data_IF_181426631531
#
_entry.id   IF_181426631531
#
_cell.length_a   1.000
_cell.length_b   1.000
_cell.length_c   1.000
_cell.angle_alpha   90.00
_cell.angle_beta   90.00
_cell.angle_gamma   90.00
#
_symmetry.space_group_name_H-M   'P 1'
#
loop_
_entity.id
_entity.type
_entity.pdbx_description
1 polymer ?
#
# COMPACT_ATOMS: atom_id res chain seq x y z
N UNK A 1 -15.54 13.04 -22.06
CA UNK A 1 -16.45 13.39 -20.91
C UNK A 1 -15.23 12.60 -19.91
N UNK A 2 -15.22 12.89 -18.56
CA UNK A 2 -14.03 12.02 -17.60
C UNK A 2 -15.16 10.92 -17.00
N UNK A 3 -14.20 10.71 -15.86
CA UNK A 3 -14.91 9.45 -14.87
C UNK A 3 -15.66 10.35 -13.61
N UNK A 4 -16.51 9.70 -13.31
CA UNK A 4 -17.05 10.25 -11.43
C UNK A 4 -16.06 9.33 -10.79
N UNK A 5 -15.35 10.02 -9.78
CA UNK A 5 -14.82 9.41 -8.52
C UNK A 5 -14.97 9.71 -7.45
N UNK A 6 -15.61 8.41 -6.45
CA UNK A 6 -15.74 9.22 -5.17
C UNK A 6 -14.89 8.50 -4.14
N UNK A 7 -13.92 9.26 -3.39
CA UNK A 7 -12.79 8.68 -2.10
C UNK A 7 -13.61 8.58 -1.09
N UNK A 8 -13.92 7.71 -0.38
CA UNK A 8 -14.50 6.92 0.94
C UNK A 8 -13.32 6.90 1.58
N UNK A 9 -13.20 8.00 2.99
CA UNK A 9 -12.44 7.91 3.91
C UNK A 9 -11.34 9.19 3.63
N UNK A 10 -11.63 10.38 2.69
CA UNK A 10 -11.43 10.96 2.17
C UNK A 10 -10.53 12.14 3.20
N UNK A 11 -11.13 12.11 4.63
CA UNK A 11 -10.52 12.97 5.53
C UNK A 11 -9.23 12.32 6.44
N UNK A 12 -9.21 11.06 5.97
CA UNK A 12 -8.19 10.07 6.45
C UNK A 12 -6.75 10.30 5.90
N UNK A 13 -5.82 10.07 6.62
CA UNK A 13 -4.28 10.18 5.88
C UNK A 13 -3.90 9.73 4.38
N UNK A 14 -4.70 8.15 3.93
CA UNK A 14 -4.34 8.03 2.65
C UNK A 14 -5.72 8.48 1.86
N UNK A 15 -6.81 8.39 2.43
CA UNK A 15 -7.92 9.66 1.30
C UNK A 15 -7.19 10.74 0.96
N UNK A 16 -6.55 11.38 2.02
CA UNK A 16 -5.92 12.82 1.38
C UNK A 16 -4.86 12.77 0.23
N UNK A 17 -4.17 11.52 0.50
CA UNK A 17 -3.19 10.84 -0.40
C UNK A 17 -3.75 10.45 -1.58
N UNK A 18 -5.24 9.91 -2.06
CA UNK A 18 -5.74 9.83 -3.15
C UNK A 18 -6.38 10.85 -3.69
N UNK A 19 -6.75 12.10 -3.12
CA UNK A 19 -6.75 13.38 -3.72
C UNK A 19 -5.86 14.12 -4.37
N UNK A 20 -4.78 14.01 -3.34
CA UNK A 20 -3.22 14.25 -3.87
C UNK A 20 -2.55 14.28 -5.19
N UNK A 21 -2.63 12.54 -5.30
CA UNK A 21 -2.40 11.76 -6.43
C UNK A 21 -3.17 12.14 -7.89
N UNK A 22 -4.24 11.94 -7.25
CA UNK A 22 -5.52 12.07 -8.25
C UNK A 22 -5.16 13.40 -9.32
N UNK A 23 -4.85 14.45 -8.69
CA UNK A 23 -4.40 15.76 -9.29
C UNK A 23 -3.30 16.00 -9.80
N UNK A 24 -2.17 14.74 -9.35
CA UNK A 24 -0.70 14.99 -9.26
C UNK A 24 -0.42 14.22 -10.99
N UNK A 25 -1.32 13.20 -10.87
CA UNK A 25 -1.31 12.37 -12.17
C UNK A 25 -2.27 12.77 -13.38
N UNK A 26 -3.12 13.70 -13.31
CA UNK A 26 -3.88 14.01 -14.26
C UNK A 26 -5.05 13.43 -14.44
N UNK A 27 -5.27 12.62 -13.12
CA UNK A 27 -6.69 11.20 -13.41
C UNK A 27 -7.74 11.99 -14.47
N UNK A 28 -8.29 11.63 -15.43
CA UNK A 28 -9.53 12.12 -16.05
C UNK A 28 -10.91 11.84 -15.49
N UNK A 29 -10.91 12.72 -14.79
CA UNK A 29 -12.18 13.07 -13.23
C UNK A 29 -12.81 14.09 -13.86
N UNK A 30 -13.95 14.02 -14.27
CA UNK A 30 -15.15 15.11 -14.52
C UNK A 30 -15.36 16.00 -13.16
N UNK A 31 -15.70 14.96 -11.95
CA UNK A 31 -15.90 15.10 -11.18
C UNK A 31 -15.12 14.32 -10.25
N UNK A 32 -14.96 14.92 -8.99
CA UNK A 32 -14.30 14.32 -7.46
C UNK A 32 -14.84 14.44 -6.70
N UNK A 33 -15.30 13.51 -5.87
CA UNK A 33 -16.63 13.24 -4.51
C UNK A 33 -16.00 13.15 -3.33
N UNK A 34 -15.10 13.86 -2.05
CA UNK A 34 -14.68 13.53 -1.02
C UNK A 34 -15.65 12.95 -0.15
N UNK A 35 -16.24 11.44 0.51
CA UNK A 35 -17.16 10.86 1.62
C UNK A 35 -16.04 10.63 2.44
N UNK A 36 -17.04 10.89 3.96
CA UNK A 36 -16.69 10.65 5.09
C UNK A 36 -17.68 9.80 6.16
N UNK A 37 -17.18 9.64 6.84
CA UNK A 37 -18.65 9.33 8.05
C UNK A 37 -18.83 10.72 8.86
N UNK A 38 -20.19 10.73 9.22
CA UNK A 38 -21.11 11.79 9.88
C UNK A 38 -19.89 12.53 10.80
N UNK A 39 -19.34 11.86 11.46
CA UNK A 39 -18.61 13.03 12.49
C UNK A 39 -17.45 14.16 11.66
N UNK A 40 -17.08 13.41 10.21
CA UNK A 40 -16.56 14.38 9.46
C UNK A 40 -17.33 15.29 8.37
N UNK A 41 -18.37 14.87 8.44
CA UNK A 41 -19.35 15.85 7.07
C UNK A 41 -19.03 17.40 7.61
N UNK A 42 -18.95 17.86 6.50
CA UNK A 42 -18.19 19.08 6.28
C UNK A 42 -16.79 19.64 6.43
N UNK A 43 -16.03 18.44 6.58
CA UNK A 43 -14.48 19.05 6.90
C UNK A 43 -13.93 19.19 5.61
N UNK A 44 -13.14 20.30 5.21
CA UNK A 44 -12.87 20.58 3.96
C UNK A 44 -10.93 19.63 3.58
N UNK A 45 -11.22 18.91 2.28
CA UNK A 45 -10.02 18.24 2.37
C UNK A 45 -9.77 18.98 0.86
N UNK A 46 -8.14 19.38 0.24
CA UNK A 46 -8.25 19.81 -0.98
C UNK A 46 -7.41 18.67 -2.09
N UNK A 47 -8.46 19.45 -3.13
CA UNK A 47 -7.71 18.74 -4.29
C UNK A 47 -7.34 19.58 -5.47
N UNK A 48 -6.33 19.69 -5.34
CA UNK A 48 -5.36 20.68 -6.31
C UNK A 48 -6.13 22.07 -5.90
N UNK A 49 -6.31 22.62 -6.35
CA UNK A 49 -6.66 24.15 -6.32
C UNK A 49 -7.75 24.48 -5.41
N UNK A 50 -8.77 23.08 -5.71
CA UNK A 50 -9.88 23.23 -4.82
C UNK A 50 -10.09 22.74 -3.54
N UNK A 51 -10.97 22.97 -3.30
CA UNK A 51 -11.16 22.33 -1.76
C UNK A 51 -12.51 21.50 -1.86
N UNK A 52 -12.57 20.52 -1.56
CA UNK A 52 -13.97 19.55 -1.71
C UNK A 52 -14.28 19.57 -0.23
N UNK A 53 -15.22 19.69 0.35
CA UNK A 53 -16.30 19.65 1.66
C UNK A 53 -17.12 18.08 1.45
N UNK A 54 -16.52 17.23 2.64
CA UNK A 54 -16.71 16.05 2.82
C UNK A 54 -18.65 15.74 2.84
N UNK A 55 -19.12 14.79 2.09
CA UNK A 55 -20.18 14.88 2.18
C UNK A 55 -20.35 13.42 3.38
N UNK A 56 -21.52 12.80 3.87
CA UNK A 56 -21.16 11.39 4.56
C UNK A 56 -21.44 10.46 3.51
N UNK A 57 -20.96 9.53 4.08
CA UNK A 57 -21.55 8.18 3.03
C UNK A 57 -22.41 7.65 2.14
N UNK A 58 -22.94 7.70 3.96
CA UNK A 58 -24.69 6.83 3.97
C UNK A 58 -25.77 7.84 3.51
N UNK A 59 -24.98 8.68 2.97
CA UNK A 59 -26.35 10.09 2.08
C UNK A 59 -25.87 9.94 0.54
N UNK A 60 -24.54 9.36 0.50
CA UNK A 60 -23.99 9.67 -1.07
C UNK A 60 -25.36 8.31 -2.00
N UNK A 61 -25.69 8.89 -3.04
CA UNK A 61 -25.92 8.11 -4.28
C UNK A 61 -24.83 7.55 -5.44
N UNK A 62 -24.58 6.52 -5.37
CA UNK A 62 -23.32 5.75 -6.55
C UNK A 62 -23.82 5.53 -7.55
N UNK A 63 -25.40 5.72 -7.37
CA UNK A 63 -25.57 5.23 -9.38
C UNK A 63 -25.04 5.75 -10.60
N UNK A 64 -24.77 7.03 -10.53
CA UNK A 64 -23.98 7.24 -11.50
C UNK A 64 -22.49 7.69 -11.27
N UNK A 65 -21.53 7.01 -9.97
CA UNK A 65 -20.07 7.34 -10.06
C UNK A 65 -19.96 6.25 -10.45
N UNK A 66 -18.67 6.41 -11.46
CA UNK A 66 -17.59 5.42 -11.84
C UNK A 66 -16.70 4.43 -11.40
N UNK A 67 -16.00 4.93 -10.52
CA UNK A 67 -15.24 4.19 -9.74
C UNK A 67 -15.33 4.86 -8.10
N UNK A 68 -15.40 4.00 -6.90
CA UNK A 68 -15.36 4.64 -5.77
C UNK A 68 -13.52 3.87 -4.93
N UNK A 69 -12.77 4.69 -4.73
CA UNK A 69 -11.90 4.75 -4.03
C UNK A 69 -11.96 4.25 -2.66
N UNK A 70 -12.02 3.12 -1.91
CA UNK A 70 -12.95 2.94 -0.80
C UNK A 70 -11.30 2.51 0.20
N UNK A 71 -11.35 3.71 1.53
CA UNK A 71 -10.03 4.10 2.40
C UNK A 71 -10.45 4.41 3.89
N UNK A 72 -11.90 3.71 4.04
CA UNK A 72 -12.81 3.64 5.23
C UNK A 72 -12.37 2.63 6.32
N UNK A 73 -11.67 1.60 6.32
CA UNK A 73 -11.36 0.57 7.26
C UNK A 73 -12.35 -0.32 6.70
N UNK A 74 -12.14 -1.73 7.47
CA UNK A 74 -12.48 -3.00 6.69
C UNK A 74 -13.74 -3.48 7.25
N UNK A 75 -14.58 -2.86 8.80
CA UNK A 75 -15.95 -3.23 8.65
C UNK A 75 -16.88 -2.09 7.67
N UNK A 76 -16.21 -0.71 7.52
CA UNK A 76 -17.34 -0.24 6.53
C UNK A 76 -16.60 -0.45 5.09
N UNK A 77 -15.88 -1.38 4.57
CA UNK A 77 -15.87 -1.82 3.39
C UNK A 77 -16.76 -2.92 3.28
N UNK A 78 -16.68 -4.43 4.03
CA UNK A 78 -17.31 -5.38 4.19
C UNK A 78 -19.07 -4.73 4.03
N UNK A 79 -19.20 -3.51 4.89
CA UNK A 79 -20.52 -3.03 4.80
C UNK A 79 -21.31 -2.38 3.19
N UNK A 80 -19.97 -1.51 2.39
CA UNK A 80 -21.08 -0.38 1.72
C UNK A 80 -19.93 -1.11 0.63
N UNK A 81 -18.74 -1.73 0.49
CA UNK A 81 -18.28 -2.28 -0.87
C UNK A 81 -19.46 -2.77 -1.38
N UNK A 82 -20.16 -3.82 -1.36
CA UNK A 82 -21.08 -4.75 -1.83
C UNK A 82 -22.28 -3.82 -2.52
N UNK A 83 -22.93 -3.12 -1.55
CA UNK A 83 -24.09 -1.94 -1.64
C UNK A 83 -23.04 -0.90 -3.00
N UNK A 84 -22.38 -0.21 -3.09
CA UNK A 84 -21.76 0.43 -3.96
C UNK A 84 -21.45 -0.45 -5.64
N UNK A 85 -20.86 -1.45 -5.47
CA UNK A 85 -20.64 -1.98 -6.51
C UNK A 85 -22.08 -2.58 -7.17
N UNK A 86 -23.60 -3.09 -6.40
CA UNK A 86 -24.11 -3.48 -6.92
C UNK A 86 -24.76 -2.25 -7.57
N UNK A 87 -24.31 -0.98 -7.16
CA UNK A 87 -24.70 0.32 -8.64
C UNK A 87 -24.35 0.55 -9.62
N UNK A 88 -23.33 -0.72 -10.12
CA UNK A 88 -22.43 -0.55 -11.31
C UNK A 88 -21.25 0.61 -11.14
N UNK A 89 -20.86 0.96 -9.59
CA UNK A 89 -19.30 1.34 -9.36
C UNK A 89 -18.68 0.55 -9.54
N UNK A 90 -16.98 0.70 -9.56
CA UNK A 90 -16.02 0.00 -9.30
C UNK A 90 -15.51 0.21 -8.18
N UNK A 91 -15.14 -0.43 -6.97
CA UNK A 91 -14.68 -0.20 -5.97
C UNK A 91 -13.65 -0.94 -5.79
N UNK A 92 -12.58 -0.17 -5.51
CA UNK A 92 -11.08 -0.10 -5.15
C UNK A 92 -10.96 -0.20 -3.51
N UNK A 93 -10.55 -1.16 -2.95
CA UNK A 93 -10.82 -0.98 -1.96
C UNK A 93 -9.25 -1.22 -0.94
N UNK A 94 -8.99 -0.15 -0.29
CA UNK A 94 -7.46 -0.11 0.52
C UNK A 94 -7.73 -1.45 2.28
N UNK A 95 -8.79 -1.79 2.04
CA UNK A 95 -8.48 -2.57 3.47
C UNK A 95 -8.54 -3.85 3.28
N UNK A 96 -8.38 -4.75 4.70
CA UNK A 96 -7.97 -5.95 4.24
C UNK A 96 -9.42 -7.24 3.93
N UNK A 97 -10.62 -6.46 4.08
CA UNK A 97 -11.84 -6.94 3.47
C UNK A 97 -11.93 -8.45 2.50
N UNK A 98 -11.32 -7.53 1.61
CA UNK A 98 -11.75 -8.50 0.16
C UNK A 98 -10.65 -9.15 -0.14
N UNK A 99 -9.47 -8.97 -0.18
CA UNK A 99 -7.82 -9.04 -0.07
C UNK A 99 -8.02 -10.53 -0.65
N UNK A 100 -8.54 -11.53 0.00
CA UNK A 100 -8.64 -13.21 0.00
C UNK A 100 -10.21 -13.62 -0.25
N UNK A 101 -10.82 -13.18 -0.97
CA UNK A 101 -12.20 -13.27 -1.65
C UNK A 101 -11.53 -14.18 -2.91
N UNK A 102 -12.06 -15.27 -3.64
CA UNK A 102 -11.36 -15.93 -4.63
C UNK A 102 -12.28 -14.99 -5.75
N UNK A 103 -13.07 -14.06 -5.73
CA UNK A 103 -14.16 -13.67 -6.36
C UNK A 103 -13.24 -11.99 -6.35
N UNK A 104 -12.12 -11.80 -6.08
CA UNK A 104 -11.79 -10.18 -5.62
C UNK A 104 -10.67 -10.74 -5.83
N UNK A 105 -9.93 -9.58 -7.09
CA UNK A 105 -8.47 -9.48 -7.53
C UNK A 105 -7.73 -8.70 -6.65
N UNK A 106 -6.62 -9.26 -6.43
CA UNK A 106 -5.77 -8.61 -5.33
C UNK A 106 -4.71 -7.97 -6.32
N UNK A 107 -4.44 -6.80 -6.65
CA UNK A 107 -4.01 -5.97 -8.05
C UNK A 107 -2.72 -5.34 -7.04
N UNK A 108 -1.16 -5.49 -7.69
CA UNK A 108 -0.26 -4.60 -7.77
C UNK A 108 -0.08 -4.52 -10.01
N UNK A 109 0.00 -3.10 -10.03
CA UNK A 109 -0.12 -3.27 -11.64
C UNK A 109 1.22 -3.72 -12.48
N UNK A 110 1.95 -3.25 -11.85
CA UNK A 110 3.84 -3.73 -11.91
C UNK A 110 3.56 -5.20 -12.14
N UNK A 111 2.69 -6.14 -11.11
CA UNK A 111 2.85 -7.28 -10.86
C UNK A 111 2.47 -8.42 -11.53
N UNK A 112 1.00 -7.83 -11.49
CA UNK A 112 -0.06 -8.97 -12.00
C UNK A 112 -1.63 -8.10 -12.65
N UNK A 113 -1.27 -7.42 -13.51
CA UNK A 113 -1.65 -6.71 -13.99
C UNK A 113 -3.41 -7.35 -14.55
N UNK A 114 -2.98 -8.63 -15.25
CA UNK A 114 -3.92 -9.44 -16.09
C UNK A 114 -5.19 -9.97 -15.30
N UNK A 115 -4.85 -10.08 -13.84
CA UNK A 115 -5.60 -10.34 -13.00
C UNK A 115 -6.94 -9.56 -12.60
N UNK A 116 -6.78 -8.35 -13.31
CA UNK A 116 -7.73 -6.66 -13.17
C UNK A 116 -9.10 -7.18 -13.78
N UNK A 117 -9.04 -8.02 -14.70
CA UNK A 117 -10.82 -8.61 -15.43
C UNK A 117 -11.14 -9.21 -14.08
N UNK A 118 -11.21 -10.24 -13.50
CA UNK A 118 -11.64 -10.71 -12.23
C UNK A 118 -12.45 -9.91 -11.70
N UNK A 119 -12.37 -8.54 -11.69
CA UNK A 119 -13.17 -6.97 -10.89
C UNK A 119 -14.27 -7.81 -11.39
N UNK A 120 -14.83 -8.15 -12.55
CA UNK A 120 -16.27 -7.78 -13.12
C UNK A 120 -17.35 -9.29 -11.99
N UNK A 121 -17.07 -9.86 -11.33
CA UNK A 121 -17.70 -10.79 -10.66
C UNK A 121 -18.47 -10.32 -9.44
N UNK A 122 -17.64 -9.22 -8.66
CA UNK A 122 -17.85 -8.71 -7.77
C UNK A 122 -17.93 -6.84 -8.14
N UNK A 123 -17.66 -6.42 -9.04
CA UNK A 123 -17.37 -4.89 -9.37
C UNK A 123 -16.59 -4.37 -7.62
N UNK A 124 -15.33 -5.40 -7.32
CA UNK A 124 -14.42 -4.93 -6.46
C UNK A 124 -12.90 -5.59 -6.86
N UNK A 125 -12.24 -4.48 -6.69
CA UNK A 125 -10.95 -5.01 -6.83
C UNK A 125 -10.36 -4.22 -5.67
N UNK A 126 -9.28 -5.40 -4.65
CA UNK A 126 -8.48 -5.22 -3.64
C UNK A 126 -7.23 -4.83 -3.72
N UNK A 127 -6.44 -3.68 -2.72
CA UNK A 127 -5.38 -3.47 -3.08
C UNK A 127 -4.57 -4.59 -1.88
N UNK A 128 -3.22 -4.64 -2.10
CA UNK A 128 -2.86 -5.31 -1.05
C UNK A 128 -2.06 -4.46 0.58
N UNK A 129 -1.77 -4.85 1.43
CA UNK A 129 -1.24 -3.91 2.51
C UNK A 129 0.31 -3.66 1.69
N UNK A 130 0.58 -2.69 2.42
CA UNK A 130 1.59 -1.88 2.49
C UNK A 130 3.00 -2.21 2.34
N UNK A 131 3.22 -2.80 2.94
CA UNK A 131 4.42 -3.66 3.05
C UNK A 131 4.78 -5.05 1.99
N UNK A 132 3.28 -5.66 1.80
CA UNK A 132 3.49 -6.90 0.55
C UNK A 132 3.89 -6.12 -0.72
N UNK A 133 3.13 -4.32 -0.94
CA UNK A 133 2.85 -3.56 -2.23
C UNK A 133 4.65 -3.50 -2.69
N UNK A 134 5.05 -2.55 -1.75
CA UNK A 134 6.52 -2.31 -2.00
C UNK A 134 7.60 -4.02 -2.10
N UNK A 135 7.19 -5.12 -1.47
CA UNK A 135 7.68 -6.24 -1.70
C UNK A 135 7.63 -7.02 -2.73
N UNK A 136 6.78 -6.99 -3.58
CA UNK A 136 6.17 -7.57 -4.42
C UNK A 136 6.48 -6.97 -5.90
N UNK A 137 6.75 -5.45 -6.05
CA UNK A 137 7.17 -4.69 -6.88
C UNK A 137 8.76 -5.28 -7.14
N UNK A 138 9.43 -4.96 -5.94
CA UNK A 138 11.38 -5.43 -6.20
C UNK A 138 11.36 -7.18 -6.30
N UNK A 139 10.00 -7.84 -6.13
CA UNK A 139 10.30 -9.17 -5.94
C UNK A 139 10.17 -9.65 -7.70
N UNK A 140 9.02 -9.44 -8.06
CA UNK A 140 8.47 -9.47 -9.92
C UNK A 140 9.63 -9.65 -10.48
N UNK A 141 10.44 -8.65 -11.31
CA UNK A 141 10.99 -8.51 -11.97
C UNK A 141 12.15 -9.39 -11.84
N UNK A 142 12.70 -10.00 -10.32
CA UNK A 142 13.41 -10.85 -10.18
C UNK A 142 12.89 -12.09 -10.57
N UNK A 143 11.78 -11.98 -10.12
CA UNK A 143 10.99 -13.52 -10.04
C UNK A 143 11.17 -14.16 -11.28
N UNK A 144 10.79 -12.99 -12.09
CA UNK A 144 11.07 -13.31 -13.96
C UNK A 144 12.18 -14.36 -14.53
N UNK A 145 13.36 -13.62 -14.07
CA UNK A 145 15.28 -13.31 -14.60
C UNK A 145 15.24 -14.92 -13.63
N UNK A 146 14.88 -14.88 -12.23
CA UNK A 146 15.65 -15.84 -11.78
C UNK A 146 14.17 -16.56 -10.45
N UNK A 147 13.79 -18.21 -10.93
CA UNK A 147 12.69 -18.36 -9.85
C UNK A 147 12.77 -18.19 -8.29
N UNK A 148 11.79 -17.13 -7.75
CA UNK A 148 12.29 -17.06 -6.13
C UNK A 148 11.81 -18.83 -5.65
N UNK A 149 12.94 -19.04 -4.50
CA UNK A 149 12.08 -20.18 -4.00
C UNK A 149 11.90 -19.84 -2.36
N UNK A 150 12.18 -18.66 -1.95
CA UNK A 150 12.35 -18.31 -0.70
C UNK A 150 12.83 -16.78 -0.29
N UNK A 151 11.70 -16.41 0.58
CA UNK A 151 11.81 -15.06 0.66
C UNK A 151 11.91 -14.97 2.47
N UNK A 152 13.02 -14.25 3.00
CA UNK A 152 12.66 -14.03 4.55
C UNK A 152 12.83 -12.61 4.68
N UNK A 153 11.84 -11.61 4.93
CA UNK A 153 11.80 -10.18 5.13
C UNK A 153 11.46 -9.83 6.64
N UNK A 154 12.06 -9.13 7.28
CA UNK A 154 12.28 -7.93 8.31
C UNK A 154 11.80 -6.76 8.06
N UNK A 155 10.20 -5.99 8.42
CA UNK A 155 10.01 -5.10 8.12
C UNK A 155 10.04 -3.99 9.30
N UNK A 156 10.87 -2.82 9.03
CA UNK A 156 10.72 -1.76 9.64
C UNK A 156 9.69 -0.68 9.22
N UNK A 157 8.61 -0.99 9.89
CA UNK A 157 7.03 0.03 8.99
C UNK A 157 7.22 0.99 10.10
N UNK A 158 6.75 2.13 9.38
CA UNK A 158 6.37 3.26 9.94
C UNK A 158 5.03 3.40 10.73
N UNK A 159 4.97 4.64 11.60
CA UNK A 159 3.84 5.15 12.57
C UNK A 159 2.65 5.44 11.71
N UNK A 160 2.84 5.56 10.40
CA UNK A 160 1.61 6.54 9.50
C UNK A 160 0.42 5.32 9.23
N UNK A 161 1.18 4.30 8.85
CA UNK A 161 0.51 2.63 8.78
C UNK A 161 -0.49 2.41 10.32
N UNK A 162 -0.18 2.71 11.04
CA UNK A 162 -1.07 2.69 12.06
C UNK A 162 -2.31 3.75 11.97
N UNK A 163 -2.28 4.90 11.22
CA UNK A 163 -3.13 5.87 10.94
C UNK A 163 -2.57 7.35 11.51
N UNK A 164 -3.38 8.55 11.47
CA UNK A 164 -2.90 9.37 12.37
C UNK A 164 -2.96 9.50 13.75
N UNK A 165 -3.83 8.61 14.62
CA UNK A 165 -3.45 8.44 16.13
C UNK A 165 -1.84 7.80 16.09
N UNK A 166 -1.41 7.04 15.16
CA UNK A 166 0.17 6.27 15.85
C UNK A 166 1.00 7.64 15.03
N UNK A 167 0.83 8.11 14.62
CA UNK A 167 1.57 9.51 14.40
C UNK A 167 1.57 10.54 15.36
N UNK A 168 0.41 10.62 15.85
CA UNK A 168 0.11 11.63 17.09
C UNK A 168 0.65 11.27 18.10
N UNK A 169 0.72 9.85 18.61
CA UNK A 169 1.45 9.31 19.83
C UNK A 169 2.60 9.34 19.62
N UNK A 170 3.39 8.97 18.35
CA UNK A 170 4.47 9.27 18.00
C UNK A 170 5.22 10.64 18.16
N UNK A 171 4.80 11.59 18.17
CA UNK A 171 4.91 12.83 18.30
C UNK A 171 4.87 13.44 20.02
N UNK A 172 3.78 12.93 20.83
CA UNK A 172 3.34 13.44 21.70
C UNK A 172 3.97 12.42 22.65
N UNK A 173 4.84 11.11 22.28
CA UNK A 173 5.16 10.70 23.58
C UNK A 173 7.30 11.33 23.11
N UNK A 174 7.35 11.28 21.93
CA UNK A 174 8.82 11.71 21.52
C UNK A 174 8.86 13.65 22.25
N UNK A 175 7.60 14.51 22.13
CA UNK A 175 7.50 15.45 23.15
C UNK A 175 8.03 15.08 24.56
N UNK A 176 6.84 14.31 25.06
CA UNK A 176 6.93 13.92 26.55
C UNK A 176 8.20 13.95 26.89
N UNK A 177 9.57 12.98 26.34
CA UNK A 177 10.49 12.07 26.68
C UNK A 177 11.66 13.84 26.86
N UNK A 178 11.48 14.91 26.24
CA UNK A 178 12.21 15.75 26.09
C UNK A 178 12.34 17.09 27.29
N UNK A 179 10.82 17.05 27.44
CA UNK A 179 10.23 17.76 28.51
C UNK A 179 10.15 17.10 30.41
N UNK A 180 10.45 15.62 30.04
CA UNK A 180 10.10 14.62 31.31
C UNK A 180 9.16 15.01 31.81
N UNK A 181 7.81 14.77 30.75
CA UNK A 181 6.35 14.53 31.21
C UNK A 181 6.11 12.99 31.20
N UNK A 182 5.10 12.75 31.73
CA UNK A 182 4.51 10.89 31.84
C UNK A 182 4.76 10.60 30.20
N UNK A 183 5.04 9.46 29.95
CA UNK A 183 4.95 8.82 28.62
C UNK A 183 4.02 7.78 28.74
N UNK A 184 2.83 7.82 28.20
CA UNK A 184 1.64 6.94 27.80
C UNK A 184 1.66 6.18 26.95
N UNK A 185 1.17 4.94 26.51
CA UNK A 185 0.94 4.90 25.41
C UNK A 185 -0.53 4.63 25.29
N UNK A 186 -1.32 4.79 23.89
CA UNK A 186 -2.85 4.51 24.33
C UNK A 186 -2.79 3.90 22.51
N UNK A 187 -2.76 4.34 21.60
CA UNK A 187 -2.81 3.60 20.26
C UNK A 187 -1.83 2.25 20.46
N UNK A 188 -0.46 2.12 20.56
CA UNK A 188 0.55 1.04 21.06
C UNK A 188 0.01 0.63 21.93
N UNK A 189 0.65 -1.15 22.00
CA UNK A 189 0.43 -1.58 23.28
C UNK A 189 1.84 -1.48 24.15
N UNK A 190 3.06 -0.90 23.59
CA UNK A 190 4.15 -0.85 24.40
C UNK A 190 4.53 1.00 23.76
N UNK A 191 5.62 1.85 24.38
CA UNK A 191 5.92 2.77 23.94
C UNK A 191 6.97 3.03 22.74
N UNK A 192 6.33 3.67 21.46
CA UNK A 192 6.94 3.83 20.21
C UNK A 192 8.11 5.14 20.59
N UNK A 193 8.01 6.11 20.88
CA UNK A 193 9.02 6.69 20.96
C UNK A 193 10.18 6.45 21.29
N UNK A 194 11.80 6.01 20.63
CA UNK A 194 12.72 5.83 20.55
C UNK A 194 12.66 4.39 21.13
N UNK A 195 11.70 3.58 20.26
CA UNK A 195 11.26 1.93 20.87
C UNK A 195 11.27 1.31 19.69
N UNK A 196 11.55 0.03 19.37
CA UNK A 196 10.96 -0.98 18.62
C UNK A 196 10.19 -2.01 19.06
N UNK A 197 9.26 -2.05 17.78
CA UNK A 197 7.98 -2.89 18.65
C UNK A 197 7.33 -4.34 17.61
N UNK A 198 8.34 -5.16 18.10
CA UNK A 198 7.85 -6.38 16.84
C UNK A 198 6.43 -7.00 17.18
N UNK A 199 5.44 -6.06 16.78
CA UNK A 199 3.74 -6.42 16.87
C UNK A 199 3.41 -5.41 16.15
N UNK A 200 2.24 -5.93 14.82
CA UNK A 200 1.95 -5.26 14.20
C UNK A 200 0.63 -6.09 14.10
N UNK A 201 -0.67 -5.17 13.84
CA UNK A 201 -2.09 -6.02 14.27
C UNK A 201 -2.41 -6.67 15.41
N UNK A 202 -3.12 -8.12 15.11
CA UNK A 202 -2.86 -8.81 16.36
C UNK A 202 -2.41 -10.24 16.35
N UNK A 203 -2.01 -10.86 17.36
CA UNK A 203 -1.36 -12.56 17.08
C UNK A 203 -2.19 -13.35 16.86
N UNK A 204 -1.42 -14.55 16.08
CA UNK A 204 -1.97 -15.32 16.15
C UNK A 204 -2.25 -16.55 16.23
N UNK A 205 -2.56 -17.90 16.27
CA UNK A 205 -2.94 -18.73 17.15
C UNK A 205 -0.86 -19.79 17.17
N UNK A 206 -0.36 -19.50 16.03
CA UNK A 206 0.93 -20.30 15.47
C UNK A 206 2.28 -19.45 15.91
N UNK A 207 1.56 -18.09 16.60
CA UNK A 207 2.28 -16.64 17.36
C UNK A 207 2.81 -16.03 15.92
N UNK A 208 2.75 -15.85 15.11
CA UNK A 208 2.65 -14.93 14.07
C UNK A 208 1.71 -13.84 14.30
N UNK A 209 2.23 -12.41 13.46
CA UNK A 209 0.60 -11.69 13.97
C UNK A 209 0.53 -11.86 12.49
N UNK A 210 -1.21 -11.02 12.64
CA UNK A 210 -1.74 -10.90 11.18
C UNK A 210 -1.30 -10.14 10.14
N UNK A 211 -0.08 -9.23 10.29
CA UNK A 211 0.74 -8.55 9.39
C UNK A 211 1.46 -9.40 8.35
N UNK A 212 2.55 -10.36 9.28
CA UNK A 212 3.02 -11.39 9.03
C UNK A 212 2.38 -12.26 8.41
N UNK A 213 1.21 -12.68 8.23
CA UNK A 213 0.68 -13.48 7.65
C UNK A 213 0.13 -13.03 6.57
N UNK A 214 -0.77 -11.74 6.89
CA UNK A 214 -0.81 -11.04 5.07
C UNK A 214 0.00 -10.85 4.42
N UNK A 215 1.48 -10.45 4.50
CA UNK A 215 2.85 -10.82 3.90
C UNK A 215 2.74 -11.90 3.12
N UNK A 216 2.65 -13.28 3.73
CA UNK A 216 2.89 -14.66 3.16
C UNK A 216 1.67 -14.63 2.12
N UNK A 217 0.19 -14.40 2.69
CA UNK A 217 -0.96 -14.81 2.18
C UNK A 217 -0.84 -13.75 0.38
N UNK A 218 -0.55 -12.61 0.68
CA UNK A 218 -1.04 -11.93 -0.45
C UNK A 218 0.41 -12.06 -1.45
N UNK A 219 1.63 -12.09 -1.22
CA UNK A 219 2.61 -12.24 -2.23
C UNK A 219 2.44 -13.71 -2.75
N UNK A 220 1.77 -14.40 -2.29
CA UNK A 220 1.32 -16.11 -2.81
C UNK A 220 0.40 -15.86 -3.76
N UNK A 221 -0.49 -15.00 -3.61
CA UNK A 221 -1.69 -14.75 -4.34
C UNK A 221 -1.76 -14.01 -5.82
N UNK A 222 -0.13 -12.94 -5.20
CA UNK A 222 -0.50 -12.04 -6.65
C UNK A 222 0.60 -12.47 -7.55
N UNK A 223 1.51 -12.95 -6.61
CA UNK A 223 2.99 -13.14 -7.46
C UNK A 223 3.20 -14.85 -8.07
N UNK A 224 3.42 -15.65 -6.77
CA UNK A 224 3.32 -17.77 -6.67
C UNK A 224 3.30 -18.00 -5.62
N UNK A 225 2.23 -18.55 -5.93
CA UNK A 225 1.86 -19.35 -4.47
C UNK A 225 3.13 -20.58 -3.91
N UNK A 226 4.17 -21.03 -4.90
CA UNK A 226 5.40 -21.78 -4.66
C UNK A 226 5.81 -21.03 -4.01
N UNK A 227 6.27 -19.64 -3.34
CA UNK A 227 6.81 -19.23 -3.04
C UNK A 227 7.15 -19.14 -1.18
N UNK A 228 8.46 -19.86 -0.77
CA UNK A 228 8.41 -19.57 0.79
C UNK A 228 8.65 -18.50 1.43
N UNK A 229 7.50 -17.96 1.87
CA UNK A 229 7.98 -16.56 2.67
C UNK A 229 7.88 -16.37 4.03
N UNK A 230 8.79 -15.77 4.93
CA UNK A 230 7.92 -15.72 6.66
C UNK A 230 8.77 -14.37 6.51
N UNK A 231 7.93 -13.62 7.49
CA UNK A 231 8.02 -12.17 8.04
C UNK A 231 8.64 -12.10 9.47
N UNK A 232 8.90 -10.89 9.66
CA UNK A 232 8.59 -10.50 10.98
C UNK A 232 8.21 -8.87 10.79
N UNK A 233 7.52 -8.06 11.46
CA UNK A 233 6.79 -7.08 11.09
C UNK A 233 6.83 -6.26 12.91
N UNK A 234 7.89 -5.26 12.57
CA UNK A 234 8.37 -4.36 13.65
C UNK A 234 7.72 -2.80 13.06
N UNK A 235 7.58 -2.18 14.07
CA UNK A 235 6.72 -1.04 14.20
C UNK A 235 8.38 -0.15 14.69
N UNK A 236 8.61 0.82 14.01
CA UNK A 236 9.72 1.87 14.46
C UNK A 236 8.81 2.92 14.87
N UNK A 237 10.41 4.11 15.04
CA UNK A 237 9.42 5.32 15.47
C UNK A 237 10.16 6.68 14.19
N UNK A 238 9.40 5.93 13.06
CA UNK A 238 9.85 6.81 11.76
C UNK A 238 8.57 7.53 11.42
N UNK A 239 7.74 8.27 11.32
CA UNK A 239 6.53 9.15 10.95
C UNK A 239 5.84 8.21 9.55
N UNK A 240 7.05 8.38 8.51
CA UNK A 240 6.20 7.91 7.03
C UNK A 240 7.33 7.16 6.54
N UNK A 241 7.15 6.03 5.69
CA UNK A 241 8.27 5.66 4.73
C UNK A 241 8.33 4.03 5.72
N UNK A 242 7.71 3.08 5.03
CA UNK A 242 8.51 2.06 5.36
C UNK A 242 9.73 0.81 4.68
N UNK A 243 10.12 0.44 5.48
CA UNK A 243 11.10 -0.36 5.13
C UNK A 243 12.02 -1.70 5.17
N UNK A 244 12.07 -2.79 4.51
CA UNK A 244 12.18 -3.73 4.64
C UNK A 244 13.69 -4.51 4.11
N UNK A 245 14.66 -5.25 5.07
CA UNK A 245 15.44 -6.31 5.02
C UNK A 245 14.76 -7.23 4.79
N UNK A 246 15.60 -7.59 3.03
CA UNK A 246 15.16 -9.12 2.27
C UNK A 246 16.06 -9.43 1.95
N UNK A 247 15.81 -10.95 2.53
CA UNK A 247 16.69 -12.06 1.81
C UNK A 247 16.11 -13.02 1.19
N UNK A 248 16.62 -13.18 -0.07
CA UNK A 248 15.61 -13.76 -1.54
C UNK A 248 16.78 -15.44 -1.43
N UNK A 249 16.23 -16.55 -1.86
CA UNK A 249 16.92 -17.60 -2.27
C UNK A 249 16.15 -18.03 -3.95
N UNK A 250 17.08 -17.82 -4.44
CA UNK A 250 16.24 -18.55 -6.19
C UNK A 250 16.58 -19.70 -6.60
N UNK A 251 16.08 -20.04 -7.49
CA UNK A 251 15.95 -21.56 -8.05
C UNK A 251 17.57 -21.36 -9.10
N UNK A 252 18.02 -20.39 -9.40
CA UNK A 252 18.61 -20.64 -10.44
C UNK A 252 19.79 -19.36 -10.00
N UNK A 253 21.08 -18.93 -10.38
CA UNK A 253 22.00 -18.58 -9.99
C UNK A 253 21.54 -17.06 -10.48
N UNK A 254 21.73 -15.71 -9.97
CA UNK A 254 21.42 -14.58 -10.49
C UNK A 254 22.56 -14.35 -9.27
N UNK A 255 23.25 -13.05 -10.04
CA UNK A 255 24.50 -12.18 -9.36
C UNK A 255 23.84 -10.99 -9.12
N UNK A 256 24.64 -10.01 -8.38
CA UNK A 256 23.91 -8.98 -7.05
C UNK A 256 24.16 -7.84 -8.64
N UNK A 257 25.13 -7.95 -9.66
CA UNK A 257 24.93 -6.72 -10.78
C UNK A 257 23.60 -7.10 -11.30
N UNK A 258 23.74 -8.45 -12.02
CA UNK A 258 22.61 -8.33 -12.88
C UNK A 258 20.72 -8.02 -12.19
N UNK A 259 21.26 -8.24 -10.63
CA UNK A 259 20.00 -7.95 -9.65
C UNK A 259 20.08 -6.39 -9.97
N UNK A 260 20.71 -5.57 -9.86
CA UNK A 260 20.62 -4.06 -9.69
C UNK A 260 20.13 -3.77 -11.27
N UNK A 261 20.56 -4.25 -12.92
CA UNK A 261 20.11 -3.71 -13.38
C UNK A 261 18.88 -4.35 -13.69
N UNK A 262 18.33 -4.99 -13.44
CA UNK A 262 17.04 -6.07 -13.75
C UNK A 262 16.26 -4.65 -12.82
N UNK A 263 16.48 -4.45 -11.64
CA UNK A 263 15.88 -3.63 -10.73
C UNK A 263 15.71 -1.90 -11.38
N UNK A 264 16.97 -1.75 -12.15
CA UNK A 264 16.90 -0.27 -12.60
C UNK A 264 15.97 -0.08 -13.74
N UNK A 265 15.73 -1.06 -14.53
CA UNK A 265 14.63 -1.64 -15.62
C UNK A 265 13.54 -1.94 -15.23
N UNK A 266 12.97 -2.03 -14.05
CA UNK A 266 11.49 -2.49 -13.71
C UNK A 266 10.98 -1.33 -13.16
N UNK A 267 9.86 -1.43 -13.98
CA UNK A 267 8.51 -0.49 -13.78
C UNK A 267 8.14 -0.17 -12.13
N UNK A 268 8.33 1.54 -11.54
CA UNK A 268 7.79 1.45 -10.04
C UNK A 268 9.43 0.85 -9.16
N UNK A 269 10.43 0.70 -9.60
CA UNK A 269 11.39 0.84 -8.91
C UNK A 269 12.49 1.54 -8.74
N UNK A 270 13.34 2.03 -8.23
CA UNK A 270 14.65 3.26 -7.83
C UNK A 270 15.44 2.36 -7.58
N UNK A 271 16.79 2.09 -8.17
CA UNK A 271 18.26 1.53 -7.50
C UNK A 271 18.95 2.98 -7.38
N UNK A 272 19.01 3.22 -5.81
CA UNK A 272 20.03 3.69 -4.64
C UNK A 272 20.46 2.99 -3.99
N UNK A 273 22.04 2.33 -4.68
CA UNK A 273 23.34 1.35 -4.20
C UNK A 273 24.38 1.89 -4.54
N UNK A 274 24.74 2.76 -4.27
CA UNK A 274 26.50 3.15 -4.29
C UNK A 274 26.93 2.00 -2.87
N UNK A 275 28.38 1.72 -3.28
CA UNK A 275 28.61 1.40 -1.83
C UNK A 275 29.78 2.09 -1.33
N UNK A 276 29.14 3.17 -0.51
CA UNK A 276 29.83 4.40 0.21
C UNK A 276 29.02 5.31 0.69
N UNK A 277 29.40 5.86 2.17
CA UNK A 277 28.27 6.60 2.82
C UNK A 277 27.50 7.65 2.06
N UNK A 278 26.39 7.39 2.54
CA UNK A 278 24.88 7.99 2.30
C UNK A 278 24.42 7.46 0.95
N UNK A 279 25.16 6.29 0.62
CA UNK A 279 25.17 5.40 -1.14
C UNK A 279 24.06 5.00 -1.19
N UNK A 280 23.07 4.92 0.42
CA UNK A 280 21.62 4.13 0.09
C UNK A 280 20.43 5.44 0.72
N UNK A 281 19.43 4.67 0.23
CA UNK A 281 17.72 5.06 0.75
C UNK A 281 17.19 4.71 2.34
N UNK A 282 16.74 5.79 2.84
CA UNK A 282 15.98 5.39 4.22
C UNK A 282 14.66 5.96 4.16
N UNK A 283 13.90 5.53 4.97
CA UNK A 283 12.56 5.99 5.18
C UNK A 283 12.08 6.98 4.79
N UNK A 284 13.01 8.06 5.28
CA UNK A 284 12.82 9.57 5.14
C UNK A 284 13.27 10.11 3.74
N UNK A 285 14.35 9.95 2.82
CA UNK A 285 14.13 9.94 1.44
C UNK A 285 12.67 9.91 0.97
N UNK A 286 12.35 8.62 1.49
CA UNK A 286 10.97 8.13 0.50
C UNK A 286 9.69 8.88 0.47
N UNK A 287 9.59 9.27 1.59
CA UNK A 287 8.17 10.28 2.49
C UNK A 287 7.98 10.99 0.73
N UNK A 288 6.74 11.07 0.22
CA UNK A 288 6.20 11.92 -0.43
C UNK A 288 6.39 11.15 -2.58
N UNK A 289 7.31 10.22 -2.29
CA UNK A 289 7.46 10.07 -3.54
C UNK A 289 6.81 8.84 -3.96
N UNK A 290 6.66 8.12 -5.32
CA UNK A 290 6.25 7.51 -6.12
C UNK A 290 7.01 6.27 -5.52
N UNK A 291 8.10 6.45 -5.88
CA UNK A 291 8.85 4.61 -6.20
C UNK A 291 8.90 4.23 -4.90
N UNK A 292 9.25 2.65 -5.52
CA UNK A 292 9.79 1.90 -4.47
C UNK A 292 11.40 1.61 -5.06
N UNK A 293 12.18 2.34 -3.43
CA UNK A 293 13.69 2.11 -3.83
C UNK A 293 14.48 1.00 -2.70
N UNK A 294 15.55 0.41 -3.57
CA UNK A 294 16.43 -0.86 -3.37
C UNK A 294 17.61 -0.17 -3.21
N UNK A 295 18.14 -0.47 -2.33
CA UNK A 295 19.75 -0.39 -1.94
C UNK A 295 20.05 -1.73 -1.04
N UNK A 296 21.67 -1.22 -0.72
CA UNK A 296 21.85 -2.61 -0.04
C UNK A 296 22.02 -3.81 -1.25
N UNK A 297 21.81 -4.24 -2.40
CA UNK A 297 22.05 -5.37 -3.20
C UNK A 297 22.92 -6.16 -2.88
N UNK A 298 23.39 -7.54 -2.98
CA UNK A 298 24.32 -8.35 -2.25
C UNK A 298 24.40 -9.33 -2.36
N UNK A 299 25.29 -10.27 -2.86
CA UNK A 299 24.75 -12.04 -2.94
C UNK A 299 24.92 -12.13 -1.18
N UNK A 300 23.97 -12.93 -0.81
CA UNK A 300 24.03 -14.01 0.54
C UNK A 300 24.92 -15.30 0.36
N UNK A 301 25.80 -15.15 1.05
CA UNK A 301 26.87 -16.22 0.93
C UNK A 301 26.42 -17.29 1.97
N UNK A 302 25.43 -17.46 2.75
CA UNK A 302 24.84 -18.47 3.56
C UNK A 302 24.09 -19.46 3.06
N UNK A 303 23.65 -18.76 1.77
CA UNK A 303 22.63 -19.87 0.90
C UNK A 303 23.06 -20.10 -0.70
N UNK A 304 22.65 -20.86 -1.15
CA UNK A 304 22.90 -21.36 -2.69
C UNK A 304 22.50 -19.93 -3.57
N UNK A 305 22.32 -19.46 -4.45
CA UNK A 305 21.86 -18.45 -5.14
C UNK A 305 21.03 -17.46 -4.52
N UNK A 306 21.50 -16.54 -3.19
CA UNK A 306 21.06 -15.86 -2.67
C UNK A 306 21.22 -14.34 -2.46
N UNK A 307 20.37 -13.95 -2.91
CA UNK A 307 20.50 -12.03 -2.49
C UNK A 307 20.07 -11.59 -1.12
N UNK A 308 20.47 -10.23 -1.08
CA UNK A 308 20.25 -9.62 0.32
C UNK A 308 19.41 -8.71 -0.28
N UNK A 309 18.74 -7.40 -0.25
CA UNK A 309 18.93 -5.84 -0.13
C UNK A 309 17.45 -5.17 0.72
N UNK A 310 17.58 -4.21 0.54
CA UNK A 310 17.10 -3.18 1.31
C UNK A 310 15.89 -2.32 0.37
N UNK A 311 14.60 -2.19 0.89
CA UNK A 311 13.73 -2.08 0.19
C UNK A 311 13.06 -0.99 0.91
N UNK A 312 12.73 0.36 0.44
CA UNK A 312 12.02 1.38 0.68
C UNK A 312 10.74 2.02 -0.04
N UNK A 313 9.97 2.25 0.85
CA UNK A 313 8.59 2.97 -0.02
C UNK A 313 8.03 3.91 0.96
N UNK A 314 7.25 4.93 0.48
CA UNK A 314 6.18 5.19 1.36
C UNK A 314 4.69 4.42 1.15
N UNK A 315 4.61 4.22 2.27
CA UNK A 315 3.38 3.17 2.61
C UNK A 315 1.88 4.08 2.51
N UNK A 316 2.05 5.19 2.68
CA UNK A 316 1.04 6.00 2.55
C UNK A 316 0.53 5.91 1.02
N UNK A 317 1.61 6.24 -0.39
CA UNK A 317 1.71 6.22 -1.42
C UNK A 317 1.68 4.90 -2.08
N UNK A 318 2.86 4.45 -2.49
CA UNK A 318 2.97 3.05 -3.58
C UNK A 318 2.83 1.78 -2.09
N UNK A 319 2.24 2.21 -1.13
CA UNK A 319 2.07 1.16 -0.07
C UNK A 319 0.27 1.01 0.07
N UNK A 320 -0.58 2.47 -0.69
CA UNK A 320 -1.81 2.85 -0.67
C UNK A 320 -2.42 3.04 -1.96
N UNK A 321 -2.40 4.87 -1.04
CA UNK A 321 -2.90 5.44 -2.17
C UNK A 321 -2.59 5.55 -3.62
N UNK A 322 -1.23 5.66 -4.02
CA UNK A 322 -0.95 5.37 -5.22
C UNK A 322 -1.60 4.55 -5.97
N UNK A 323 -0.95 2.97 -5.61
CA UNK A 323 -1.35 1.63 -5.73
C UNK A 323 -2.62 1.79 -6.68
N UNK A 324 -3.99 2.41 -5.69
CA UNK A 324 -5.16 2.45 -5.37
C UNK A 324 -5.51 3.42 -6.90
N UNK A 325 -4.28 4.43 -7.22
CA UNK A 325 -4.96 5.16 -8.46
C UNK A 325 -4.67 4.21 -9.76
N UNK A 326 -3.19 3.90 -9.81
CA UNK A 326 -2.54 3.24 -10.86
C UNK A 326 -3.75 1.55 -11.32
N UNK A 327 -4.61 1.18 -10.28
CA UNK A 327 -5.73 0.00 -10.31
C UNK A 327 -6.69 0.81 -10.81
N UNK A 328 -6.84 1.88 -11.08
CA UNK A 328 -7.99 2.91 -11.54
C UNK A 328 -7.29 3.30 -13.17
N UNK A 329 -5.96 3.76 -13.57
CA UNK A 329 -5.79 4.11 -14.32
C UNK A 329 -5.51 2.76 -15.15
N UNK A 330 -5.37 1.28 -14.53
CA UNK A 330 -4.70 0.14 -15.39
C UNK A 330 -6.63 0.03 -15.84
N UNK A 331 -7.58 0.39 -14.99
CA UNK A 331 -8.75 -0.15 -15.52
C UNK A 331 -9.40 0.88 -16.67
N UNK A 332 -8.78 1.88 -16.81
CA UNK A 332 -9.31 2.78 -17.95
C UNK A 332 -7.99 2.92 -19.21
N UNK A 333 -7.02 2.66 -18.83
CA UNK A 333 -6.11 2.68 -20.33
C UNK A 333 -6.14 1.40 -21.04
N UNK A 334 -6.71 -0.39 -20.23
CA UNK A 334 -7.59 -1.09 -20.96
C UNK A 334 -8.77 -0.97 -21.70
N UNK A 335 -9.37 -0.30 -21.42
CA UNK A 335 -10.67 0.38 -22.02
C UNK A 335 -11.85 -1.26 -21.17
N UNK A 336 -11.53 -0.93 -19.90
CA UNK A 336 -12.46 -1.93 -18.99
C UNK A 336 -13.62 -1.79 -18.43
N UNK A 337 -13.62 -0.33 -18.40
CA UNK A 337 -14.74 0.48 -17.93
C UNK A 337 -14.79 1.95 -18.96
N UNK A 338 -16.62 2.61 -19.18
CA UNK A 338 -16.43 3.56 -19.87
C UNK A 338 -17.11 4.58 -18.58
N UNK A 339 -16.94 6.07 -19.07
CA UNK A 339 -17.58 6.96 -17.99
C UNK A 339 -19.03 6.63 -18.30
N UNK A 340 -19.78 6.56 -17.20
CA UNK A 340 -21.34 6.46 -17.26
C UNK A 340 -21.82 7.95 -17.89
N UNK A 341 -21.74 9.04 -17.52
CA UNK A 341 -21.47 10.37 -18.34
C UNK A 341 -21.78 9.95 -20.56
N UNK A 342 -21.03 9.00 -20.14
CA UNK A 342 -20.47 8.40 -22.24
C UNK A 342 -21.84 7.66 -22.76
N UNK A 343 -22.20 6.55 -21.70
CA UNK A 343 -22.86 5.61 -21.87
C UNK A 343 -24.07 5.95 -21.62
N UNK A 344 -24.78 7.24 -21.49
CA UNK A 344 -26.44 7.73 -20.97
C UNK A 344 -26.56 8.16 -22.69
#
# INVERSE_FOLDING_TARGET
MGFKIAVVGATGNVGREMLNILEERGFPADEVVALASRRSQGSEVSYGDKTLKAKPLDQYDFSDTDICLMSAGGNVSKEWSPKIAAQGCVVIDNSSAWRYDANVPLIVPEVNPDAIEGFRKRNIIANPNCSTAQLVVALKPLHDAATIKRVVVSTYQSVSGAGKEGMDELFQQSRAVFVADPVTAQKFTKRIAFNVIPHIDVFMEDGYTKEEWKMVAETKKMLDPKIKLTATAVRVPVFIGHSESVNIEFENPISAEEAREILRDAPGCQVIDKHEDGGYITPYESAGEDATYISRIREDITVENGLAMWIVSDNLRKGAALNTIQIAELLVARGLITPKALAA
#
